data_IF_928474690563
#
_entry.id   IF_928474690563
#
_cell.length_a   1.000
_cell.length_b   1.000
_cell.length_c   1.000
_cell.angle_alpha   90.00
_cell.angle_beta   90.00
_cell.angle_gamma   90.00
#
_symmetry.space_group_name_H-M   'P 1'
#
loop_
_entity.id
_entity.type
_entity.pdbx_description
1 polymer ?
#
# COMPACT_ATOMS: atom_id res chain seq x y z
N UNK A 1 6.65 -6.08 7.71
CA UNK A 1 5.71 -5.30 7.72
C UNK A 1 4.69 -5.38 6.35
N UNK A 2 3.61 -4.78 6.90
CA UNK A 2 2.49 -5.07 6.21
C UNK A 2 1.54 -3.97 5.72
N UNK A 3 1.53 -4.00 4.03
CA UNK A 3 0.40 -3.19 3.51
C UNK A 3 -0.75 -3.70 3.37
N UNK A 4 -2.16 -2.77 3.77
CA UNK A 4 -3.21 -2.50 3.67
C UNK A 4 -3.69 -1.64 2.79
N UNK A 5 -4.08 -2.21 1.22
CA UNK A 5 -4.27 -1.73 0.59
C UNK A 5 -5.61 -0.56 0.29
N UNK A 6 -6.08 0.41 -0.29
CA UNK A 6 -7.11 0.68 -0.93
C UNK A 6 -6.97 0.45 -2.32
N UNK A 7 -7.74 -0.50 -2.97
CA UNK A 7 -7.58 -0.82 -4.07
C UNK A 7 -7.91 -0.05 -4.96
N UNK A 8 -9.18 0.43 -5.34
CA UNK A 8 -9.27 1.58 -6.10
C UNK A 8 -9.03 2.58 -5.90
N UNK A 9 -8.28 3.33 -4.77
CA UNK A 9 -8.02 5.02 -4.29
C UNK A 9 -6.76 4.43 -5.21
N UNK A 10 -5.89 3.17 -5.22
CA UNK A 10 -4.78 3.41 -6.12
C UNK A 10 -4.82 3.11 -7.55
N UNK A 11 -5.87 2.11 -8.04
CA UNK A 11 -6.26 2.44 -8.98
C UNK A 11 -6.71 3.80 -9.85
N UNK A 12 -6.98 4.34 -9.60
CA UNK A 12 -7.50 5.92 -9.65
C UNK A 12 -6.74 7.14 -9.64
N UNK A 13 -5.05 6.37 -9.06
CA UNK A 13 -3.83 7.36 -9.67
C UNK A 13 -3.53 7.27 -10.48
N UNK A 14 -4.31 8.33 -11.36
CA UNK A 14 -3.43 8.99 -12.90
C UNK A 14 -4.43 8.16 -14.10
N UNK A 15 -5.22 6.94 -13.52
CA UNK A 15 -6.54 6.47 -14.80
C UNK A 15 -7.46 6.23 -14.00
N UNK A 16 -8.47 6.18 -14.94
CA UNK A 16 -9.90 5.52 -14.41
C UNK A 16 -10.90 4.87 -15.78
N UNK A 17 -10.71 3.95 -14.96
CA UNK A 17 -11.43 2.37 -15.67
C UNK A 17 -12.66 3.44 -16.53
N UNK A 18 -13.12 2.76 -17.80
CA UNK A 18 -14.35 3.13 -18.62
C UNK A 18 -15.10 2.12 -18.72
N UNK A 19 -14.88 0.49 -18.49
CA UNK A 19 -15.48 -0.37 -18.30
C UNK A 19 -15.24 -1.24 -17.57
N UNK A 20 -16.36 -2.20 -16.74
CA UNK A 20 -15.89 -3.03 -16.06
C UNK A 20 -15.06 -4.35 -16.71
N UNK A 21 -14.61 -4.45 -17.43
CA UNK A 21 -13.39 -5.13 -18.11
C UNK A 21 -11.90 -4.45 -18.39
N UNK A 22 -12.06 -3.03 -18.61
CA UNK A 22 -11.13 -2.15 -17.97
C UNK A 22 -10.64 -2.76 -16.51
N UNK A 23 -11.40 -2.66 -15.86
CA UNK A 23 -11.47 -2.40 -14.46
C UNK A 23 -10.90 -3.98 -13.83
N UNK A 24 -11.02 -5.04 -14.29
CA UNK A 24 -10.51 -6.26 -14.30
C UNK A 24 -8.89 -6.79 -14.24
N UNK A 25 -8.86 -5.95 -15.81
CA UNK A 25 -7.69 -5.88 -16.24
C UNK A 25 -6.25 -4.67 -15.08
N UNK A 26 -6.93 -3.72 -14.93
CA UNK A 26 -6.62 -3.02 -14.35
C UNK A 26 -5.67 -3.47 -12.95
N UNK A 27 -7.47 -4.33 -12.54
CA UNK A 27 -7.21 -4.97 -10.82
C UNK A 27 -5.63 -5.84 -11.02
N UNK A 28 -5.61 -6.95 -11.92
CA UNK A 28 -4.65 -7.73 -12.98
C UNK A 28 -3.89 -6.99 -12.50
N UNK A 29 -3.39 -6.10 -13.35
CA UNK A 29 -1.80 -5.40 -13.51
C UNK A 29 -1.45 -5.19 -12.30
N UNK A 30 -2.23 -4.40 -11.43
CA UNK A 30 -1.94 -4.28 -9.93
C UNK A 30 -1.81 -5.05 -9.37
N UNK A 31 -2.38 -6.08 -9.33
CA UNK A 31 -1.66 -7.55 -8.79
C UNK A 31 -0.69 -8.02 -9.26
N UNK A 32 0.00 -8.20 -10.45
CA UNK A 32 1.50 -8.46 -11.07
C UNK A 32 2.14 -7.30 -10.52
N UNK A 33 2.39 -5.73 -10.35
CA UNK A 33 3.25 -5.03 -9.75
C UNK A 33 3.38 -5.16 -8.43
N UNK A 34 2.25 -5.63 -7.54
CA UNK A 34 2.52 -6.12 -6.29
C UNK A 34 3.11 -7.11 -5.96
N UNK A 35 2.85 -8.22 -7.00
CA UNK A 35 3.77 -9.00 -6.91
C UNK A 35 5.02 -9.34 -6.97
N UNK A 36 5.18 -8.58 -8.34
CA UNK A 36 6.67 -8.04 -8.22
C UNK A 36 7.28 -7.25 -7.21
N UNK A 37 6.94 -6.53 -7.16
CA UNK A 37 7.71 -6.06 -5.43
C UNK A 37 8.04 -6.57 -4.24
N UNK A 38 6.69 -7.19 -3.70
CA UNK A 38 6.84 -8.13 -2.88
C UNK A 38 8.13 -9.57 -3.21
N UNK A 39 8.20 -10.16 -4.30
CA UNK A 39 9.60 -10.11 -4.75
C UNK A 39 10.65 -10.10 -3.82
N UNK A 40 10.64 -8.83 -4.47
CA UNK A 40 12.12 -7.86 -4.16
C UNK A 40 12.36 -7.40 -2.83
N UNK A 41 11.01 -6.81 -2.09
CA UNK A 41 11.32 -6.61 -1.25
C UNK A 41 10.47 -7.61 0.13
N UNK A 42 10.36 -8.50 0.96
CA UNK A 42 9.76 -9.38 1.94
C UNK A 42 8.34 -8.52 2.57
N UNK A 43 7.36 -8.50 2.14
CA UNK A 43 6.82 -7.79 3.16
C UNK A 43 5.48 -8.79 2.60
N UNK A 44 3.54 -8.54 3.47
CA UNK A 44 2.73 -9.03 3.29
C UNK A 44 1.99 -7.38 2.86
N UNK A 45 0.92 -8.29 1.94
CA UNK A 45 0.19 -7.08 0.73
C UNK A 45 -1.41 -7.47 0.98
N UNK A 46 -1.90 -6.93 1.38
CA UNK A 46 -3.77 -7.07 1.45
C UNK A 46 -4.23 -5.95 0.75
N UNK A 47 -4.95 -6.21 -0.29
CA UNK A 47 -5.59 -5.36 -0.94
C UNK A 47 -7.04 -5.40 -1.06
N UNK A 48 -8.07 -4.26 -0.64
CA UNK A 48 -9.46 -4.33 -0.37
C UNK A 48 -9.66 -3.63 -1.48
N UNK A 49 -10.97 -4.28 -2.05
CA UNK A 49 -11.62 -3.40 -3.27
C UNK A 49 -12.96 -3.47 -2.77
N UNK A 50 -14.32 -2.79 -3.02
CA UNK A 50 -15.39 -2.81 -3.24
C UNK A 50 -15.93 -3.82 -3.67
N UNK A 51 -16.78 -4.42 -3.25
CA UNK A 51 -17.10 -5.90 -3.37
C UNK A 51 -18.97 -5.83 -3.93
N UNK A 52 -18.94 -4.31 -4.45
CA UNK A 52 -20.42 -4.21 -5.24
C UNK A 52 -20.84 -4.81 -6.56
N UNK A 53 -19.54 -4.73 -7.15
CA UNK A 53 -19.87 -5.28 -8.95
C UNK A 53 -19.96 -6.67 -8.44
N UNK A 54 -19.72 -7.54 -7.36
CA UNK A 54 -19.80 -9.33 -7.80
C UNK A 54 -21.62 -9.57 -6.65
N UNK A 55 -21.89 -8.89 -6.26
CA UNK A 55 -22.68 -9.05 -5.60
C UNK A 55 -22.95 -9.90 -4.24
N UNK A 56 -21.90 -10.09 -3.77
CA UNK A 56 -21.60 -10.99 -2.63
C UNK A 56 -22.42 -10.46 -1.25
N UNK A 57 -23.25 -11.50 -0.78
CA UNK A 57 -23.76 -11.51 0.51
C UNK A 57 -22.57 -11.34 1.79
N UNK A 58 -21.39 -11.89 1.21
CA UNK A 58 -20.47 -12.00 2.30
C UNK A 58 -19.33 -11.93 1.94
N UNK A 59 -18.27 -10.75 2.74
CA UNK A 59 -17.07 -10.56 2.41
C UNK A 59 -16.71 -11.58 1.30
N UNK A 60 -15.79 -11.42 0.60
CA UNK A 60 -14.65 -12.35 -0.15
C UNK A 60 -13.51 -12.45 -0.24
N UNK A 61 -12.50 -13.52 0.21
CA UNK A 61 -10.87 -13.39 0.05
C UNK A 61 -10.63 -14.03 -0.43
N UNK A 62 -9.45 -13.61 -1.35
CA UNK A 62 -8.76 -14.45 -2.52
C UNK A 62 -7.56 -14.18 -1.90
N UNK A 63 -6.73 -15.41 -2.62
CA UNK A 63 -5.14 -15.17 -2.60
C UNK A 63 -4.51 -15.39 -4.09
N UNK A 64 -4.10 -14.34 -4.59
CA UNK A 64 -3.66 -13.95 -6.20
C UNK A 64 -1.91 -13.82 -6.11
N UNK A 65 -1.20 -14.34 -6.83
CA UNK A 65 -0.12 -14.52 -6.76
C UNK A 65 0.97 -14.02 -6.06
N UNK A 66 0.24 -14.49 -3.98
CA UNK A 66 1.08 -14.03 -3.08
C UNK A 66 0.37 -12.92 -2.37
N UNK A 67 -0.76 -12.26 -3.20
CA UNK A 67 -1.45 -10.95 -2.78
C UNK A 67 -2.29 -11.43 -1.84
N UNK A 68 -3.15 -11.05 -0.77
CA UNK A 68 -4.48 -11.21 0.07
C UNK A 68 -5.00 -10.03 -0.44
N UNK A 69 -6.70 -10.69 -1.61
CA UNK A 69 -7.30 -9.74 -2.20
C UNK A 69 -8.88 -9.97 -1.30
N UNK A 70 -9.05 -8.58 -0.47
CA UNK A 70 -10.72 -9.09 0.01
C UNK A 70 -11.77 -7.68 -0.83
N UNK A 71 -12.54 -8.37 -1.04
CA UNK A 71 -13.55 -7.67 -1.48
C UNK A 71 -14.47 -7.71 -0.44
N UNK A 72 -15.55 -6.45 -0.26
CA UNK A 72 -16.15 -5.98 0.46
C UNK A 72 -17.55 -6.57 0.38
N UNK A 73 -18.48 -6.88 1.72
CA UNK A 73 -20.07 -7.66 1.19
C UNK A 73 -20.57 -6.16 0.61
N UNK A 74 -21.73 -6.80 -0.07
CA UNK A 74 -22.85 -5.93 -0.72
C UNK A 74 -23.14 -4.86 0.67
N UNK A 75 -23.07 -3.88 0.68
CA UNK A 75 -23.58 -2.73 0.98
C UNK A 75 -22.32 -2.21 2.34
N UNK A 76 -21.47 -2.72 1.92
CA UNK A 76 -20.19 -2.44 2.87
C UNK A 76 -19.12 -1.70 2.28
N UNK A 77 -18.83 -0.83 2.70
CA UNK A 77 -17.55 0.05 1.73
C UNK A 77 -16.31 -0.41 1.77
N UNK A 78 -15.12 -0.44 1.32
CA UNK A 78 -14.07 -1.15 1.53
C UNK A 78 -13.32 -0.37 2.46
N UNK A 79 -13.37 0.80 2.65
CA UNK A 79 -12.92 1.85 3.94
C UNK A 79 -13.42 1.62 5.16
N UNK A 80 -14.71 0.81 5.15
CA UNK A 80 -15.19 0.28 6.62
C UNK A 80 -14.57 -1.11 6.77
N UNK A 81 -13.74 -1.97 5.82
CA UNK A 81 -13.04 -3.08 5.87
C UNK A 81 -11.37 -2.71 6.16
N UNK A 82 -11.58 -1.40 5.43
CA UNK A 82 -10.06 -1.47 6.17
C UNK A 82 -9.63 -0.39 7.35
N UNK A 83 -10.93 0.04 8.31
CA UNK A 83 -10.85 0.53 9.03
C UNK A 83 -11.33 -0.60 10.46
N UNK A 84 -11.74 -1.71 9.88
CA UNK A 84 -11.88 -2.70 11.29
C UNK A 84 -10.96 -3.72 10.65
N UNK A 85 -10.08 -3.70 9.43
CA UNK A 85 -8.64 -4.19 9.90
C UNK A 85 -7.42 -3.30 10.40
N UNK A 86 -7.81 -2.40 10.47
CA UNK A 86 -6.38 -1.31 11.11
C UNK A 86 -6.47 -1.28 12.87
N UNK A 87 -8.25 -1.42 12.86
CA UNK A 87 -8.51 -1.48 14.67
C UNK A 87 -7.70 -3.01 15.19
N UNK A 88 -8.15 -4.00 14.10
CA UNK A 88 -7.81 -5.37 14.55
C UNK A 88 -6.54 -6.06 14.37
N UNK A 89 -5.52 -5.18 13.86
CA UNK A 89 -4.45 -5.67 13.69
C UNK A 89 -2.90 -4.82 14.52
N UNK A 90 -2.40 -5.56 15.34
CA UNK A 90 -1.08 -4.80 15.85
C UNK A 90 -0.36 -4.14 15.36
N UNK A 91 0.98 -3.72 15.85
CA UNK A 91 1.61 -2.94 15.20
C UNK A 91 2.19 -3.95 13.83
N UNK A 92 3.25 -2.55 12.73
CA UNK A 92 3.79 -3.43 12.12
C UNK A 92 2.62 -3.23 10.23
N UNK A 93 1.61 -2.85 10.56
CA UNK A 93 0.28 -2.25 9.26
C UNK A 93 1.05 -0.75 8.89
N UNK A 94 0.97 -0.78 7.69
CA UNK A 94 1.12 0.45 7.03
C UNK A 94 -0.23 0.92 5.75
N UNK A 95 -0.90 1.57 6.11
CA UNK A 95 -2.17 1.79 5.42
C UNK A 95 -1.35 2.27 3.97
N UNK A 96 -2.16 2.42 3.07
CA UNK A 96 -1.86 2.76 1.42
C UNK A 96 -3.05 3.60 1.08
N UNK A 97 -3.48 5.09 0.94
CA UNK A 97 -4.64 5.36 0.90
C UNK A 97 -4.27 6.87 0.47
N UNK A 98 -4.64 7.48 -0.13
CA UNK A 98 -5.22 8.88 -0.48
C UNK A 98 -6.37 9.41 -0.01
N UNK A 99 -7.28 8.88 0.53
CA UNK A 99 -8.43 8.94 1.21
C UNK A 99 -8.12 9.70 2.43
N UNK A 100 -8.95 11.13 3.00
CA UNK A 100 -8.63 11.62 3.77
C UNK A 100 -9.45 11.17 5.37
N UNK A 101 -10.17 10.50 4.98
CA UNK A 101 -11.18 9.67 6.01
C UNK A 101 -10.36 8.41 6.70
N UNK A 102 -9.75 7.46 5.88
CA UNK A 102 -9.00 6.58 6.05
C UNK A 102 -8.10 7.12 6.52
N UNK A 103 -7.28 8.43 6.42
CA UNK A 103 -5.99 8.13 6.18
C UNK A 103 -6.17 9.13 7.86
N UNK A 104 -6.92 9.85 8.15
CA UNK A 104 -7.36 10.39 9.74
C UNK A 104 -7.61 9.25 10.26
N UNK A 105 -8.60 7.73 10.21
CA UNK A 105 -8.75 7.07 11.06
C UNK A 105 -7.66 6.10 11.77
N UNK A 106 -6.52 6.15 10.32
CA UNK A 106 -5.01 5.09 10.97
C UNK A 106 -4.55 6.19 11.33
N UNK A 107 -4.43 7.43 11.47
CA UNK A 107 -3.45 8.28 12.04
C UNK A 107 -4.14 8.40 13.87
N UNK A 108 -5.48 8.00 14.13
CA UNK A 108 -5.47 7.96 15.58
C UNK A 108 -5.45 7.17 15.89
N UNK A 109 -5.23 5.58 14.84
CA UNK A 109 -4.89 4.44 15.17
C UNK A 109 -3.43 4.54 15.89
N UNK A 110 -2.89 5.60 15.39
CA UNK A 110 -1.23 5.41 15.61
C UNK A 110 -0.71 4.77 14.24
N UNK A 111 -1.46 4.50 13.27
CA UNK A 111 -1.20 3.29 12.08
C UNK A 111 -0.36 4.46 11.03
N UNK A 112 0.94 4.11 9.99
CA UNK A 112 1.54 4.89 9.26
C UNK A 112 0.36 5.01 8.12
N UNK A 113 0.47 6.17 7.63
CA UNK A 113 -0.26 6.11 6.37
C UNK A 113 0.92 6.46 5.09
N UNK A 114 0.64 5.90 3.80
CA UNK A 114 1.27 6.62 2.55
C UNK A 114 0.38 6.89 1.83
N UNK A 115 0.50 8.28 1.68
CA UNK A 115 -0.32 8.00 -0.12
C UNK A 115 -0.46 7.44 -1.49
N UNK A 116 -1.44 7.11 -2.29
CA UNK A 116 -1.68 6.04 -3.32
C UNK A 116 -0.59 6.73 -4.15
N UNK A 117 -0.53 7.71 -4.46
CA UNK A 117 0.57 8.26 -5.80
C UNK A 117 1.69 8.02 -5.09
N UNK A 118 2.58 8.33 -4.09
CA UNK A 118 3.62 7.95 -3.90
C UNK A 118 3.79 6.41 -3.42
N UNK A 119 2.91 5.77 -3.08
CA UNK A 119 3.00 4.11 -2.71
C UNK A 119 3.17 3.64 -5.04
N UNK A 120 2.24 3.80 -5.43
CA UNK A 120 2.15 3.72 -6.78
C UNK A 120 3.59 4.06 -7.73
N UNK A 121 4.12 5.34 -7.52
CA UNK A 121 5.26 5.27 -8.16
C UNK A 121 6.48 4.82 -7.41
N UNK A 122 6.68 4.47 -5.94
CA UNK A 122 7.87 3.61 -5.28
C UNK A 122 7.73 2.15 -6.20
N UNK A 123 6.43 2.03 -6.22
CA UNK A 123 6.37 0.21 -6.44
C UNK A 123 6.85 -0.22 -8.07
N UNK A 124 6.76 0.79 -9.25
CA UNK A 124 6.80 1.16 -10.61
C UNK A 124 8.33 1.32 -10.67
N UNK A 125 8.79 2.26 -9.64
CA UNK A 125 10.65 2.27 -10.00
C UNK A 125 10.95 1.28 -9.44
N UNK A 126 10.82 0.47 -8.65
CA UNK A 126 10.96 -0.66 -8.27
C UNK A 126 10.99 -1.96 -9.29
N UNK A 127 9.68 -2.32 -9.55
CA UNK A 127 9.57 -2.68 -11.47
C UNK A 127 10.53 -2.70 -12.22
N UNK A 128 10.51 -1.17 -12.47
CA UNK A 128 11.81 -0.85 -13.42
C UNK A 128 13.25 -1.25 -13.25
N UNK A 129 13.80 -1.69 -11.80
CA UNK A 129 14.78 -1.76 -11.78
C UNK A 129 15.48 -2.85 -12.07
N UNK A 130 16.73 -3.76 -13.33
CA UNK A 130 17.09 -4.60 -13.71
C UNK A 130 17.62 -5.75 -12.36
N UNK A 131 17.07 -6.77 -12.15
CA UNK A 131 17.44 -7.48 -11.33
C UNK A 131 18.94 -7.81 -11.17
N UNK A 132 19.29 -7.44 -10.36
CA UNK A 132 20.93 -7.14 -9.63
C UNK A 132 20.98 -8.80 -9.22
N UNK A 133 21.74 -9.37 -9.81
CA UNK A 133 21.99 -10.66 -9.31
C UNK A 133 22.75 -10.26 -8.09
N UNK A 134 22.36 -10.91 -6.59
CA UNK A 134 22.63 -11.46 -5.61
C UNK A 134 24.31 -10.84 -5.44
N UNK A 135 24.59 -9.65 -4.51
CA UNK A 135 26.37 -9.52 -4.15
C UNK A 135 26.77 -7.99 -4.41
N UNK A 136 26.01 -7.44 -3.70
CA UNK A 136 26.83 -6.02 -3.14
C UNK A 136 25.86 -4.98 -2.21
N UNK A 137 26.59 -5.19 -1.36
CA UNK A 137 26.39 -4.39 0.07
C UNK A 137 26.21 -3.07 -0.82
N UNK A 138 24.99 -1.56 -0.14
CA UNK A 138 25.16 -0.68 -0.65
C UNK A 138 26.17 0.16 -0.07
N UNK A 139 26.97 0.67 -0.14
CA UNK A 139 28.10 1.55 0.66
C UNK A 139 27.04 2.85 0.24
N UNK A 140 26.40 3.56 1.27
CA UNK A 140 25.86 4.79 1.58
C UNK A 140 27.53 5.92 0.91
N UNK A 141 26.78 6.67 0.26
CA UNK A 141 26.94 8.05 -0.57
C UNK A 141 26.82 8.61 0.96
N UNK A 142 28.40 8.95 1.52
CA UNK A 142 28.97 9.71 2.39
C UNK A 142 28.79 11.68 1.91
N UNK A 143 28.05 11.65 1.21
CA UNK A 143 27.92 13.30 0.84
C UNK A 143 27.60 14.42 2.43
N UNK A 144 28.90 14.88 2.39
CA UNK A 144 29.30 16.27 3.43
C UNK A 144 28.06 16.93 4.09
N UNK A 145 27.52 16.64 5.14
CA UNK A 145 26.81 17.25 6.15
C UNK A 145 27.35 18.79 6.88
N UNK A 146 26.67 19.62 5.94
CA UNK A 146 26.80 21.24 6.81
C UNK A 146 25.93 20.99 8.03
N UNK A 147 26.57 21.26 9.11
CA UNK A 147 25.16 20.96 10.50
C UNK A 147 24.38 22.41 10.18
N UNK A 148 23.13 21.74 10.61
CA UNK A 148 22.06 23.15 10.57
C UNK A 148 21.48 22.48 12.46
N UNK A 149 20.69 23.45 12.45
CA UNK A 149 19.61 23.12 13.85
C UNK A 149 19.01 21.34 13.90
N UNK A 150 19.61 20.90 14.54
CA UNK A 150 18.50 19.61 14.65
C UNK A 150 16.91 19.89 14.64
N UNK A 151 16.02 20.18 14.33
CA UNK A 151 14.34 20.04 14.56
C UNK A 151 14.21 18.58 14.94
N UNK A 152 14.04 18.44 16.18
CA UNK A 152 13.44 16.42 16.68
C UNK A 152 12.21 16.53 16.30
N UNK A 153 12.34 15.72 14.78
CA UNK A 153 10.87 15.16 14.15
C UNK A 153 10.01 14.29 14.91
N UNK A 154 8.40 14.48 15.16
CA UNK A 154 7.55 13.88 15.54
C UNK A 154 7.69 12.97 15.71
N UNK A 155 6.90 11.96 16.68
CA UNK A 155 6.83 10.69 16.82
C UNK A 155 6.10 10.11 15.46
N UNK A 156 5.29 10.60 15.05
CA UNK A 156 4.53 10.41 13.75
C UNK A 156 5.32 10.69 12.22
N UNK A 157 6.06 11.58 12.28
CA UNK A 157 6.94 12.10 10.85
C UNK A 157 8.25 11.23 11.07
N UNK A 158 8.56 10.21 12.53
CA UNK A 158 9.74 9.22 12.56
C UNK A 158 9.32 8.25 12.09
N UNK A 159 7.90 7.81 12.64
CA UNK A 159 7.20 6.24 11.62
C UNK A 159 6.99 6.27 10.52
N UNK A 160 5.98 7.40 9.57
CA UNK A 160 6.20 7.85 8.70
C UNK A 160 7.66 7.65 7.65
N UNK A 161 8.46 8.53 7.70
CA UNK A 161 10.02 8.28 7.67
C UNK A 161 10.70 6.84 7.54
N UNK A 162 10.78 5.40 8.64
CA UNK A 162 10.47 4.32 8.98
C UNK A 162 9.93 3.34 7.76
N UNK A 163 8.50 3.70 7.65
CA UNK A 163 7.56 3.36 6.81
C UNK A 163 8.19 2.97 5.21
N UNK A 164 8.88 4.61 4.97
CA UNK A 164 9.00 4.95 3.71
C UNK A 164 10.48 4.31 3.87
N UNK A 165 11.56 4.43 4.45
CA UNK A 165 12.72 3.96 4.52
C UNK A 165 12.44 2.12 4.04
N UNK A 166 11.73 1.83 3.99
CA UNK A 166 11.60 -0.01 4.16
C UNK A 166 10.78 0.32 2.81
N UNK A 167 10.18 0.63 2.17
CA UNK A 167 9.95 0.42 0.29
C UNK A 167 10.76 0.58 -0.13
#
# INVERSE_FOLDING_TARGET
>A
MHFLIDGYNLLHVGRSPKSLADLEREREHLVDLLSSYRRRRPCEVTVVFDGWQGGWVTEQRERSKGIDLIFSKRGEKADEVIKRLVAGKGSGVVVVTSDREISRFAERMAVPVIPSEQFLARIEQTALRPEKEDGSEEEEDRGDRKKGPSRRLSKKERRKRAALKKL
#
